data_IF_900400822862
#
_entry.id   IF_900400822862
#
_cell.length_a   1.000
_cell.length_b   1.000
_cell.length_c   1.000
_cell.angle_alpha   90.00
_cell.angle_beta   90.00
_cell.angle_gamma   90.00
#
_symmetry.space_group_name_H-M   'P 1'
#
loop_
_entity.id
_entity.type
_entity.pdbx_description
1 polymer ?
#
# COMPACT_ATOMS: atom_id res chain seq x y z
N UNK A 1 28.42 -87.40 42.05
CA UNK A 1 30.07 -87.79 43.35
C UNK A 1 30.26 -86.43 43.22
N UNK A 2 30.44 -85.82 44.84
CA UNK A 2 31.22 -84.93 44.83
C UNK A 2 32.82 -85.13 44.85
N UNK A 3 33.90 -84.32 44.59
CA UNK A 3 35.34 -84.11 45.33
C UNK A 3 35.62 -83.08 44.30
N UNK A 4 35.88 -81.43 44.92
CA UNK A 4 37.07 -81.30 45.33
C UNK A 4 38.36 -81.27 45.30
N UNK A 5 39.21 -79.69 45.06
CA UNK A 5 40.32 -79.05 45.67
C UNK A 5 41.53 -79.45 44.90
N UNK A 6 42.52 -78.43 44.28
CA UNK A 6 43.76 -78.15 44.93
C UNK A 6 44.82 -77.75 43.81
N UNK A 7 44.87 -76.19 43.90
CA UNK A 7 46.07 -75.90 44.60
C UNK A 7 47.54 -75.73 43.71
N UNK A 8 47.89 -74.57 43.50
CA UNK A 8 49.35 -74.28 43.33
C UNK A 8 50.69 -74.22 42.23
N UNK A 9 50.27 -72.96 41.90
CA UNK A 9 51.35 -72.01 41.07
C UNK A 9 52.86 -72.96 40.72
N UNK A 10 54.13 -71.86 40.10
CA UNK A 10 53.82 -70.95 39.39
C UNK A 10 54.63 -70.90 37.98
N UNK A 11 54.59 -69.57 37.05
CA UNK A 11 55.57 -69.41 36.11
C UNK A 11 55.38 -68.03 35.65
N UNK A 12 56.56 -67.44 36.02
CA UNK A 12 56.42 -65.89 35.67
C UNK A 12 56.18 -65.80 34.31
N UNK A 13 55.41 -64.48 33.39
CA UNK A 13 55.37 -63.69 32.55
C UNK A 13 55.73 -62.37 32.75
N UNK A 14 56.74 -61.99 32.88
CA UNK A 14 57.40 -60.18 32.17
C UNK A 14 55.73 -59.11 32.25
N UNK A 15 56.62 -58.21 33.24
CA UNK A 15 55.50 -57.28 33.19
C UNK A 15 55.34 -56.32 31.63
N UNK A 16 54.38 -56.24 30.44
CA UNK A 16 54.45 -55.68 29.86
C UNK A 16 53.34 -53.96 30.36
N UNK A 17 54.27 -52.93 30.33
CA UNK A 17 53.62 -51.74 30.68
C UNK A 17 52.80 -51.55 29.43
N UNK A 18 51.58 -51.80 29.50
CA UNK A 18 50.62 -51.92 28.47
C UNK A 18 49.16 -50.22 29.28
N UNK A 19 50.05 -48.71 29.32
CA UNK A 19 48.62 -48.13 29.63
C UNK A 19 47.66 -48.56 29.36
N UNK A 20 46.61 -48.96 30.43
CA UNK A 20 45.37 -48.46 30.28
C UNK A 20 44.84 -46.97 30.37
N UNK A 21 44.91 -46.75 29.28
CA UNK A 21 43.70 -45.32 28.31
C UNK A 21 42.52 -46.03 29.53
N UNK A 22 42.57 -44.85 30.12
CA UNK A 22 40.61 -44.94 30.86
C UNK A 22 39.96 -44.71 29.60
N UNK A 23 39.46 -45.76 29.22
CA UNK A 23 38.25 -45.72 28.15
C UNK A 23 37.03 -44.52 29.14
N UNK A 24 37.64 -43.26 29.40
CA UNK A 24 36.55 -42.59 29.38
C UNK A 24 35.33 -43.15 29.00
N UNK A 25 34.27 -43.87 29.36
CA UNK A 25 33.10 -43.90 28.41
C UNK A 25 32.75 -42.26 28.53
N UNK A 26 32.44 -41.53 27.44
CA UNK A 26 31.98 -40.56 27.71
C UNK A 26 29.97 -41.07 28.22
N UNK A 27 30.62 -40.42 29.76
CA UNK A 27 28.72 -39.86 30.07
C UNK A 27 28.04 -39.86 28.53
N UNK A 28 26.87 -40.75 28.69
CA UNK A 28 26.03 -40.19 27.53
C UNK A 28 25.92 -38.60 28.08
N UNK A 29 25.64 -37.74 26.68
CA UNK A 29 25.75 -36.35 26.78
C UNK A 29 24.74 -36.10 27.34
N UNK A 30 24.16 -36.28 28.12
CA UNK A 30 22.74 -35.14 29.15
C UNK A 30 22.80 -33.78 28.76
N UNK A 31 23.49 -33.86 27.55
CA UNK A 31 23.02 -32.46 26.73
C UNK A 31 21.11 -32.29 26.98
N UNK A 32 20.96 -31.60 28.19
CA UNK A 32 19.49 -31.05 28.17
C UNK A 32 18.72 -31.17 26.89
N UNK A 33 17.93 -31.50 26.12
CA UNK A 33 17.65 -31.73 24.81
C UNK A 33 17.14 -30.25 24.91
N UNK A 34 18.04 -29.67 23.93
CA UNK A 34 18.65 -28.11 23.44
C UNK A 34 17.05 -27.89 23.09
N UNK A 35 17.06 -26.84 23.80
CA UNK A 35 14.75 -26.73 23.45
C UNK A 35 14.98 -26.40 21.45
N UNK A 36 14.04 -26.34 21.34
CA UNK A 36 14.34 -26.43 19.61
C UNK A 36 12.50 -25.94 19.56
N UNK A 37 12.90 -24.71 18.88
CA UNK A 37 11.53 -24.10 18.34
C UNK A 37 11.13 -24.89 17.03
N UNK A 38 9.74 -24.46 17.44
CA UNK A 38 8.43 -25.00 16.34
C UNK A 38 8.51 -23.69 15.55
N UNK A 39 8.30 -24.14 13.85
CA UNK A 39 8.10 -23.44 12.44
C UNK A 39 6.45 -23.03 12.64
N UNK A 40 6.57 -21.92 12.07
CA UNK A 40 5.01 -21.41 11.60
C UNK A 40 4.79 -21.85 10.65
N UNK A 41 3.61 -22.34 10.67
CA UNK A 41 2.78 -22.74 9.55
C UNK A 41 1.59 -21.73 8.41
N UNK A 42 2.60 -21.83 7.14
CA UNK A 42 1.51 -21.03 5.99
C UNK A 42 0.81 -20.06 6.83
N UNK A 43 1.54 -18.85 7.74
CA UNK A 43 0.69 -17.94 8.08
C UNK A 43 0.85 -17.08 6.92
N UNK A 44 -0.77 -15.79 6.57
CA UNK A 44 -1.01 -14.90 6.20
C UNK A 44 -1.15 -13.92 6.89
N UNK A 45 -0.99 -12.66 6.48
CA UNK A 45 -2.10 -11.54 7.44
C UNK A 45 -2.24 -10.48 6.24
N UNK A 46 -3.76 -9.71 6.82
CA UNK A 46 -4.20 -8.34 6.16
C UNK A 46 -4.11 -7.36 7.13
N UNK A 47 -3.66 -5.80 6.68
CA UNK A 47 -3.72 -4.79 7.42
C UNK A 47 -4.65 -4.21 6.94
N UNK A 48 -5.70 -3.80 7.87
CA UNK A 48 -7.00 -3.18 7.53
C UNK A 48 -7.52 -2.81 8.84
N UNK A 49 -8.24 -1.21 8.76
CA UNK A 49 -8.53 -0.67 10.10
C UNK A 49 -7.39 0.10 11.07
N UNK A 50 -6.34 -0.03 10.19
CA UNK A 50 -5.18 0.66 11.21
C UNK A 50 -4.73 -1.28 11.94
N UNK A 51 -4.74 -1.45 11.51
CA UNK A 51 -4.78 -3.34 12.44
C UNK A 51 -3.79 -3.91 11.31
N UNK A 52 -3.07 -4.41 11.43
CA UNK A 52 -2.43 -6.38 11.02
C UNK A 52 -2.82 -7.51 12.15
N UNK A 53 -4.05 -7.80 10.91
CA UNK A 53 -4.31 -9.33 11.52
C UNK A 53 -3.83 -10.51 10.94
N UNK A 54 -3.88 -11.29 12.06
CA UNK A 54 -3.15 -12.43 11.13
C UNK A 54 -3.22 -13.45 11.74
N UNK A 55 -3.59 -14.85 11.53
CA UNK A 55 -4.01 -16.24 11.56
C UNK A 55 -2.58 -17.15 12.19
N UNK A 56 -2.27 -17.79 13.33
CA UNK A 56 -1.52 -18.93 13.72
C UNK A 56 -2.54 -19.62 14.83
N UNK A 57 -1.74 -20.68 14.61
CA UNK A 57 -2.65 -21.75 15.54
C UNK A 57 -1.38 -22.21 16.53
N UNK A 58 -1.31 -21.04 17.35
CA UNK A 58 -0.29 -21.03 18.42
C UNK A 58 -1.48 -20.00 19.74
N UNK A 59 -0.83 -20.49 20.80
CA UNK A 59 -0.93 -20.12 22.06
C UNK A 59 -0.04 -18.48 22.58
N UNK A 60 -0.82 -18.19 23.57
CA UNK A 60 0.21 -16.96 24.52
C UNK A 60 -0.22 -17.35 26.38
N UNK A 61 0.89 -16.67 26.88
CA UNK A 61 0.37 -16.59 28.31
C UNK A 61 -0.25 -15.35 28.59
N UNK A 62 -1.48 -15.67 29.21
CA UNK A 62 -2.20 -14.74 29.23
C UNK A 62 -1.39 -12.97 30.31
N UNK A 63 -0.20 -13.71 30.84
CA UNK A 63 0.26 -12.61 31.74
C UNK A 63 1.21 -12.23 31.19
N UNK A 64 1.93 -12.75 30.12
CA UNK A 64 3.52 -12.80 29.42
C UNK A 64 2.91 -12.73 27.72
N UNK A 65 2.54 -12.06 27.41
CA UNK A 65 2.53 -11.90 26.01
C UNK A 65 3.66 -11.57 25.59
N UNK A 66 4.04 -12.13 24.45
CA UNK A 66 5.41 -11.31 23.45
C UNK A 66 5.08 -9.88 23.39
N UNK A 67 6.34 -9.24 23.82
CA UNK A 67 6.33 -7.52 23.96
C UNK A 67 6.66 -6.94 22.82
N UNK A 68 5.96 -5.82 22.73
CA UNK A 68 5.71 -5.67 21.49
C UNK A 68 6.86 -4.96 20.78
N UNK A 69 8.40 -4.87 21.52
CA UNK A 69 9.25 -4.93 20.72
C UNK A 69 10.10 -6.36 20.09
N UNK A 70 9.65 -7.54 20.08
CA UNK A 70 9.04 -8.71 19.12
C UNK A 70 9.04 -8.55 18.29
N UNK A 71 8.11 -7.52 18.08
CA UNK A 71 7.62 -7.19 16.46
C UNK A 71 8.40 -6.01 15.81
N UNK A 72 9.09 -6.41 14.58
CA UNK A 72 9.84 -5.58 13.84
C UNK A 72 8.97 -5.20 11.96
N UNK A 73 8.00 -4.15 12.26
CA UNK A 73 6.92 -3.87 11.47
C UNK A 73 8.01 -2.69 10.30
N UNK A 74 7.99 -2.94 9.46
CA UNK A 74 8.58 -2.31 7.91
C UNK A 74 7.05 -1.59 7.24
N UNK A 75 7.00 -0.30 7.08
CA UNK A 75 6.41 -0.02 5.61
C UNK A 75 6.91 0.51 4.50
N UNK A 76 7.17 0.69 3.59
CA UNK A 76 8.08 0.69 2.15
C UNK A 76 9.80 0.81 2.70
N UNK A 77 9.83 -0.36 3.73
CA UNK A 77 11.18 -0.40 4.25
C UNK A 77 11.76 0.46 5.55
N UNK A 78 10.61 1.80 5.96
CA UNK A 78 10.65 2.40 6.74
C UNK A 78 10.05 1.49 8.71
N UNK A 79 10.35 1.65 9.76
CA UNK A 79 10.28 1.21 10.92
C UNK A 79 8.67 1.81 10.75
N UNK A 80 7.42 0.97 12.10
CA UNK A 80 6.54 1.55 11.93
C UNK A 80 5.90 0.60 13.06
N UNK A 81 6.20 0.67 14.64
CA UNK A 81 6.70 0.06 15.58
C UNK A 81 4.76 -0.36 15.95
N UNK A 82 5.04 -1.71 16.36
CA UNK A 82 3.76 -1.54 17.51
C UNK A 82 3.68 -0.94 18.25
N UNK A 83 2.10 -0.35 18.55
CA UNK A 83 1.71 0.28 19.76
C UNK A 83 0.81 -0.62 20.72
N UNK A 84 -0.14 -1.98 20.53
CA UNK A 84 -1.18 -2.40 20.96
C UNK A 84 -0.66 -4.05 20.02
N UNK A 85 -1.02 -5.23 21.26
CA UNK A 85 -0.84 -6.54 20.65
C UNK A 85 -2.15 -6.72 21.54
N UNK A 86 -3.18 -7.15 19.95
CA UNK A 86 -4.41 -7.78 21.03
C UNK A 86 -4.61 -9.06 20.58
N UNK A 87 -4.95 -10.48 21.46
CA UNK A 87 -5.15 -11.65 20.77
C UNK A 87 -6.73 -11.89 21.17
N UNK A 88 -7.36 -12.51 20.51
CA UNK A 88 -8.65 -13.20 20.27
C UNK A 88 -9.21 -14.71 20.21
N UNK A 89 -8.77 -15.09 21.04
CA UNK A 89 -8.98 -16.67 21.36
C UNK A 89 -7.63 -17.27 21.16
N UNK A 90 -7.58 -18.51 20.59
CA UNK A 90 -6.02 -18.96 20.67
C UNK A 90 -5.61 -19.15 18.78
N UNK A 91 -5.94 -17.91 18.42
CA UNK A 91 -5.77 -17.93 17.00
C UNK A 91 -5.77 -16.74 15.80
N UNK A 92 -6.53 -15.91 16.50
CA UNK A 92 -6.49 -14.66 15.70
C UNK A 92 -5.67 -13.78 16.30
N UNK A 93 -4.71 -12.96 16.01
CA UNK A 93 -3.87 -11.74 16.62
C UNK A 93 -3.81 -10.34 15.88
N UNK A 94 -3.99 -9.36 16.64
CA UNK A 94 -4.18 -7.99 16.01
C UNK A 94 -3.16 -7.51 16.76
N UNK A 95 -2.43 -6.52 15.97
CA UNK A 95 -1.32 -5.63 15.97
C UNK A 95 -1.86 -4.05 15.51
N UNK A 96 -1.96 -3.13 16.09
CA UNK A 96 -1.93 -1.80 16.05
C UNK A 96 -0.59 -1.07 15.82
N UNK A 97 -0.69 -0.39 14.94
CA UNK A 97 0.26 0.00 13.77
C UNK A 97 0.81 1.42 15.09
N UNK A 98 1.86 2.33 14.98
CA UNK A 98 2.03 3.82 15.63
C UNK A 98 1.57 4.66 14.50
N UNK A 99 1.68 4.51 12.89
CA UNK A 99 1.40 5.28 12.19
C UNK A 99 0.08 4.38 11.33
N UNK A 100 -0.86 4.99 11.23
CA UNK A 100 -1.89 4.69 9.88
C UNK A 100 -0.62 4.35 8.51
N UNK A 101 -0.71 3.40 7.94
CA UNK A 101 -0.72 2.77 6.33
C UNK A 101 -1.51 3.00 5.70
N UNK A 102 -1.41 2.96 4.48
CA UNK A 102 -2.02 3.41 3.11
C UNK A 102 -2.16 2.28 2.38
N UNK A 103 -3.59 2.55 1.58
CA UNK A 103 -2.94 1.10 -0.04
C UNK A 103 -2.48 1.45 -0.73
N UNK A 104 -1.29 0.57 -0.86
CA UNK A 104 -0.40 0.48 -2.01
C UNK A 104 1.17 0.39 -1.37
N UNK A 105 1.27 0.78 -0.05
CA UNK A 105 2.25 0.58 0.90
C UNK A 105 2.87 -0.86 0.67
N UNK A 106 4.00 -1.14 0.74
CA UNK A 106 4.52 -2.58 1.25
C UNK A 106 4.92 -2.77 2.36
N UNK A 107 4.00 -3.45 3.28
CA UNK A 107 3.77 -4.16 4.90
C UNK A 107 4.81 -5.24 5.16
N UNK A 108 6.15 -5.41 5.54
CA UNK A 108 6.79 -6.62 6.06
C UNK A 108 6.86 -6.41 7.86
N UNK A 109 6.04 -7.84 7.95
CA UNK A 109 6.19 -8.25 9.33
C UNK A 109 7.23 -9.15 9.38
N UNK A 110 7.72 -9.21 10.67
CA UNK A 110 8.55 -9.92 11.46
C UNK A 110 8.11 -9.96 12.30
N UNK A 111 7.87 -11.31 13.23
CA UNK A 111 8.21 -11.31 14.79
C UNK A 111 9.47 -12.08 14.86
N UNK A 112 10.13 -11.57 16.06
CA UNK A 112 11.77 -12.09 16.61
C UNK A 112 10.95 -12.76 17.63
N UNK A 113 11.34 -13.80 17.69
CA UNK A 113 10.99 -14.77 18.88
C UNK A 113 12.02 -14.38 20.01
N UNK A 114 11.61 -14.56 21.22
CA UNK A 114 12.90 -14.94 22.99
C UNK A 114 13.70 -15.63 22.41
N UNK A 115 14.48 -15.60 23.35
CA UNK A 115 15.67 -16.94 23.47
C UNK A 115 14.68 -17.79 23.41
N UNK A 116 14.95 -19.25 23.23
CA UNK A 116 13.95 -20.70 23.28
C UNK A 116 13.87 -20.89 24.91
N UNK A 117 12.74 -21.34 25.72
CA UNK A 117 12.69 -21.15 26.71
C UNK A 117 10.74 -22.10 26.64
N UNK A 118 11.05 -23.60 26.56
CA UNK A 118 9.95 -24.65 26.44
C UNK A 118 8.99 -24.69 27.72
N UNK A 119 8.81 -23.72 28.54
CA UNK A 119 8.19 -23.91 29.65
C UNK A 119 6.67 -22.78 29.27
N UNK A 120 5.66 -23.13 29.77
CA UNK A 120 4.63 -22.71 29.46
C UNK A 120 3.95 -21.10 29.94
N UNK A 121 5.34 -20.43 30.82
CA UNK A 121 4.90 -19.06 31.32
C UNK A 121 6.13 -18.28 30.66
N UNK A 122 6.23 -17.70 29.31
CA UNK A 122 6.76 -17.19 28.72
C UNK A 122 6.77 -16.07 27.98
N UNK A 123 7.48 -15.30 27.19
CA UNK A 123 6.80 -14.12 26.27
C UNK A 123 6.87 -14.62 25.06
N UNK A 124 6.86 -16.06 24.68
CA UNK A 124 6.75 -16.49 23.16
C UNK A 124 5.46 -16.95 22.79
N UNK A 125 4.94 -16.95 21.30
CA UNK A 125 3.90 -17.45 20.85
C UNK A 125 4.74 -19.14 20.89
N UNK A 126 3.33 -20.10 22.02
CA UNK A 126 4.02 -21.52 21.96
C UNK A 126 3.14 -22.33 21.03
N UNK A 127 3.43 -23.62 21.08
CA UNK A 127 2.21 -24.45 21.24
C UNK A 127 1.51 -25.09 22.16
N UNK A 128 0.74 -26.09 22.45
CA UNK A 128 0.07 -26.14 23.64
C UNK A 128 0.47 -26.92 24.67
N UNK A 129 1.61 -27.43 23.69
CA UNK A 129 2.86 -28.46 24.71
C UNK A 129 3.80 -27.41 25.51
N UNK A 130 3.81 -26.25 24.93
CA UNK A 130 4.85 -25.33 25.62
C UNK A 130 6.18 -25.07 24.43
N UNK A 131 6.06 -25.80 23.26
CA UNK A 131 7.05 -25.73 22.44
C UNK A 131 7.08 -24.18 21.54
N UNK A 132 8.51 -23.36 21.53
CA UNK A 132 8.18 -22.32 21.60
C UNK A 132 8.10 -21.99 19.84
N UNK A 133 7.14 -21.10 19.24
CA UNK A 133 7.72 -20.60 17.75
C UNK A 133 9.00 -19.76 17.85
N UNK A 134 9.63 -20.52 16.74
CA UNK A 134 10.53 -19.59 16.01
C UNK A 134 10.34 -18.19 15.39
N UNK A 135 11.29 -17.42 15.02
CA UNK A 135 10.86 -16.02 14.04
C UNK A 135 10.08 -16.67 13.14
N UNK A 136 9.78 -14.97 12.28
CA UNK A 136 9.04 -15.18 11.17
C UNK A 136 9.11 -13.93 10.28
N UNK A 137 9.21 -13.47 8.99
CA UNK A 137 8.97 -12.98 8.12
C UNK A 137 7.49 -13.00 7.29
N UNK A 138 7.27 -12.10 6.93
CA UNK A 138 5.56 -12.27 6.21
C UNK A 138 5.47 -10.82 5.52
N UNK A 139 4.87 -10.89 4.31
CA UNK A 139 4.05 -9.62 3.79
C UNK A 139 2.95 -9.51 3.80
N UNK A 140 2.65 -8.27 4.07
CA UNK A 140 0.93 -8.27 4.37
C UNK A 140 0.51 -8.05 3.39
N UNK A 141 -0.92 -8.83 3.33
CA UNK A 141 -1.70 -8.07 2.67
C UNK A 141 -2.09 -6.31 2.61
N UNK A 142 -2.30 -5.82 2.13
CA UNK A 142 -2.71 -4.41 2.20
C UNK A 142 -3.83 -3.59 1.94
N UNK A 143 -5.06 -3.68 2.22
CA UNK A 143 -6.09 -3.68 2.38
C UNK A 143 -6.36 -2.22 3.33
N UNK A 144 -5.36 -1.00 3.41
CA UNK A 144 -5.71 -0.18 4.06
C UNK A 144 -5.93 0.96 3.63
N UNK A 145 -6.96 2.32 4.16
CA UNK A 145 -7.20 3.48 3.63
C UNK A 145 -6.21 4.16 2.33
N UNK A 146 -6.84 4.73 1.44
CA UNK A 146 -5.75 5.79 0.71
C UNK A 146 -5.14 6.66 1.74
N UNK A 147 -3.98 7.28 0.70
CA UNK A 147 -3.14 8.02 1.77
C UNK A 147 -3.64 9.88 1.55
N UNK A 148 -3.95 10.21 3.04
CA UNK A 148 -3.74 11.86 3.01
C UNK A 148 -2.65 12.44 2.41
N UNK A 149 -3.05 13.28 1.62
CA UNK A 149 -2.05 14.33 1.12
C UNK A 149 -1.40 15.60 2.14
N UNK A 150 -0.79 16.45 2.51
CA UNK A 150 0.14 16.99 3.21
C UNK A 150 1.54 18.15 2.39
N UNK A 151 1.52 18.81 2.29
CA UNK A 151 3.00 19.22 1.72
C UNK A 151 4.18 20.11 2.09
N UNK A 152 5.36 19.87 2.03
CA UNK A 152 6.40 20.77 2.39
C UNK A 152 7.36 20.38 1.51
N UNK A 153 8.15 20.97 0.67
CA UNK A 153 9.49 20.95 -0.28
C UNK A 153 10.57 20.68 -0.18
N UNK A 154 10.99 20.02 -1.14
CA UNK A 154 12.47 19.30 -1.38
C UNK A 154 14.20 19.65 -1.06
N UNK A 155 15.12 18.46 -1.27
CA UNK A 155 15.04 18.01 -2.56
C UNK A 155 15.73 15.82 -2.37
N UNK A 156 15.10 15.92 -3.76
CA UNK A 156 14.92 14.06 -3.66
C UNK A 156 14.44 12.86 -2.96
N UNK A 157 13.12 12.91 -3.09
CA UNK A 157 12.31 12.31 -2.83
C UNK A 157 10.55 12.26 -4.15
N UNK A 158 10.49 10.85 -4.39
CA UNK A 158 9.51 10.98 -5.25
C UNK A 158 8.16 10.57 -4.12
N UNK A 159 7.63 11.76 -4.10
CA UNK A 159 6.97 12.28 -3.16
C UNK A 159 5.63 12.63 -3.80
N UNK A 160 4.11 12.69 -3.13
CA UNK A 160 2.80 13.05 -3.49
C UNK A 160 2.70 14.52 -3.70
N UNK A 161 3.34 14.76 -4.87
CA UNK A 161 2.88 16.18 -5.35
C UNK A 161 1.18 16.85 -5.59
N UNK A 162 0.34 17.70 -4.97
CA UNK A 162 -0.74 18.14 -5.25
C UNK A 162 -0.56 18.53 -6.71
N UNK A 163 -1.46 18.08 -7.33
CA UNK A 163 -1.68 18.71 -8.81
C UNK A 163 -1.92 20.31 -9.20
N UNK A 164 -0.54 20.88 -9.82
CA UNK A 164 -0.45 22.23 -9.73
C UNK A 164 -0.81 23.02 -11.20
N UNK A 165 -1.24 23.46 -11.50
CA UNK A 165 -1.01 23.97 -12.97
C UNK A 165 -0.14 25.24 -13.66
N UNK A 166 0.67 25.91 -12.06
CA UNK A 166 1.52 26.83 -12.17
C UNK A 166 2.49 26.34 -12.63
N UNK A 167 3.41 25.26 -12.56
CA UNK A 167 4.44 25.00 -13.01
C UNK A 167 3.97 23.53 -14.28
N UNK A 168 4.75 23.70 -15.46
CA UNK A 168 4.81 23.11 -16.23
C UNK A 168 5.27 21.13 -16.39
N UNK A 169 4.52 20.06 -16.32
CA UNK A 169 5.14 18.87 -16.22
C UNK A 169 6.58 18.47 -16.89
N UNK A 170 7.55 17.66 -16.46
CA UNK A 170 8.65 16.97 -16.81
C UNK A 170 8.40 16.20 -17.54
N UNK A 171 7.16 15.90 -18.00
CA UNK A 171 6.54 14.28 -18.81
C UNK A 171 5.20 14.41 -18.90
N UNK A 172 5.03 14.03 -20.26
CA UNK A 172 3.56 14.31 -20.39
C UNK A 172 2.87 13.05 -19.86
N UNK A 173 1.66 12.85 -19.35
CA UNK A 173 1.00 11.64 -18.72
C UNK A 173 0.38 10.46 -19.78
N UNK A 174 0.71 9.46 -20.18
CA UNK A 174 -0.01 8.30 -20.80
C UNK A 174 -1.31 7.49 -20.19
N UNK A 175 -1.44 7.55 -18.70
CA UNK A 175 -2.55 7.42 -18.17
C UNK A 175 -2.77 8.57 -16.75
N UNK A 176 -3.78 7.84 -16.18
CA UNK A 176 -4.35 8.78 -15.72
C UNK A 176 -4.38 8.17 -14.14
N UNK A 177 -3.30 8.62 -13.05
CA UNK A 177 -3.24 8.26 -11.40
C UNK A 177 -4.64 8.77 -10.78
N UNK A 178 -4.86 9.53 -11.13
CA UNK A 178 -5.99 10.50 -10.08
C UNK A 178 -7.09 10.61 -11.04
N UNK A 179 -8.54 9.95 -10.24
CA UNK A 179 -9.94 9.63 -10.87
C UNK A 179 -10.57 11.22 -10.30
N UNK A 180 -10.19 12.46 -9.33
CA UNK A 180 -11.25 12.86 -8.79
C UNK A 180 -10.58 14.50 -8.35
N UNK A 181 -11.71 15.22 -8.71
CA UNK A 181 -11.54 16.71 -8.27
C UNK A 181 -12.48 17.09 -7.07
N UNK A 182 -11.97 18.24 -6.69
CA UNK A 182 -12.67 18.82 -5.98
C UNK A 182 -13.00 20.31 -6.01
N UNK A 183 -14.30 20.90 -5.84
CA UNK A 183 -15.02 21.88 -6.29
C UNK A 183 -14.17 22.98 -5.27
N UNK A 184 -14.09 23.76 -6.04
CA UNK A 184 -13.43 24.70 -5.59
C UNK A 184 -13.99 26.07 -4.08
N UNK A 185 -14.02 26.11 -3.30
CA UNK A 185 -14.64 26.95 -2.16
C UNK A 185 -14.96 28.31 -2.58
N UNK A 186 -14.39 28.93 -3.76
CA UNK A 186 -14.90 29.83 -4.14
C UNK A 186 -14.87 29.87 -5.59
N UNK A 187 -16.31 30.53 -6.44
CA UNK A 187 -16.37 30.82 -7.79
C UNK A 187 -16.07 32.41 -8.11
N UNK A 188 -15.00 32.82 -9.21
CA UNK A 188 -14.66 31.60 -10.37
C UNK A 188 -13.15 30.40 -9.80
N UNK A 189 -13.49 29.81 -9.87
CA UNK A 189 -11.85 28.63 -9.45
C UNK A 189 -11.55 27.72 -10.56
N UNK A 190 -10.37 26.82 -10.02
CA UNK A 190 -10.14 25.70 -10.48
C UNK A 190 -10.61 24.51 -9.79
N UNK A 191 -10.84 23.35 -10.65
CA UNK A 191 -10.89 22.20 -10.23
C UNK A 191 -9.74 21.53 -10.55
N UNK A 192 -8.71 21.11 -9.97
CA UNK A 192 -7.52 20.80 -10.81
C UNK A 192 -7.39 19.17 -9.93
N UNK A 193 -7.36 18.33 -11.36
CA UNK A 193 -7.39 16.88 -10.87
C UNK A 193 -6.19 16.46 -11.17
N UNK A 194 -5.68 16.29 -11.97
CA UNK A 194 -4.02 16.39 -12.19
C UNK A 194 -3.19 17.87 -13.08
N UNK A 195 -2.17 17.48 -13.10
CA UNK A 195 -1.19 18.46 -13.91
C UNK A 195 -1.63 18.83 -14.83
N UNK A 196 -2.12 17.95 -15.75
CA UNK A 196 -2.60 17.99 -17.17
C UNK A 196 -4.55 18.24 -17.27
N UNK A 197 -5.08 18.22 -16.18
CA UNK A 197 -6.36 18.31 -16.56
C UNK A 197 -7.32 18.41 -15.22
N UNK A 198 -8.32 19.15 -15.82
CA UNK A 198 -9.11 19.58 -14.87
C UNK A 198 -10.13 20.57 -14.78
N UNK A 199 -10.77 21.48 -14.72
CA UNK A 199 -11.76 22.47 -14.86
C UNK A 199 -11.91 23.59 -14.95
N UNK A 200 -11.90 24.61 -15.34
CA UNK A 200 -12.10 25.97 -14.68
C UNK A 200 -14.02 26.51 -14.42
N UNK A 201 -13.96 27.01 -13.38
CA UNK A 201 -15.81 27.50 -13.04
C UNK A 201 -14.81 28.93 -13.26
N UNK A 202 -16.11 29.54 -13.73
CA UNK A 202 -16.59 31.18 -13.67
C UNK A 202 -17.94 31.34 -13.21
N UNK A 203 -18.02 32.87 -12.80
CA UNK A 203 -18.72 33.55 -11.81
C UNK A 203 -20.46 33.49 -12.17
N UNK A 204 -20.55 32.39 -13.20
CA UNK A 204 -21.67 32.42 -13.61
C UNK A 204 -22.04 30.86 -13.82
N UNK A 205 -21.43 30.80 -13.35
CA UNK A 205 -21.28 28.43 -13.23
C UNK A 205 -21.05 28.25 -14.52
N UNK A 206 -19.99 28.73 -15.35
CA UNK A 206 -19.65 27.68 -16.28
C UNK A 206 -18.58 27.12 -16.54
N UNK A 207 -18.31 26.11 -16.52
CA UNK A 207 -17.38 24.97 -16.60
C UNK A 207 -16.89 24.42 -17.69
N UNK A 208 -15.51 24.87 -18.01
CA UNK A 208 -14.58 24.37 -18.83
C UNK A 208 -13.73 23.40 -18.51
N UNK A 209 -13.67 22.29 -19.30
CA UNK A 209 -12.55 21.51 -19.24
C UNK A 209 -11.33 22.26 -19.68
N UNK A 210 -9.86 22.25 -18.74
CA UNK A 210 -8.64 22.65 -19.06
C UNK A 210 -7.80 21.26 -19.50
N UNK A 211 -7.03 21.36 -20.59
CA UNK A 211 -6.51 19.68 -20.71
C UNK A 211 -5.02 20.34 -21.02
N UNK A 212 -3.60 19.93 -20.62
CA UNK A 212 -2.51 20.41 -20.99
C UNK A 212 -2.03 19.32 -21.60
N UNK A 213 -1.14 19.38 -22.83
CA UNK A 213 -0.67 18.60 -23.77
C UNK A 213 1.02 19.15 -24.09
N UNK A 214 1.63 18.31 -24.44
CA UNK A 214 2.90 18.54 -25.11
C UNK A 214 3.60 18.05 -26.59
N UNK A 215 4.10 16.47 -26.35
CA UNK A 215 3.73 15.70 -27.52
C UNK A 215 3.42 14.89 -27.97
N UNK A 216 1.68 14.79 -27.02
CA UNK A 216 0.66 14.27 -27.95
C UNK A 216 -0.24 15.31 -28.41
N UNK A 217 -1.22 15.37 -29.13
CA UNK A 217 -2.17 16.28 -29.78
C UNK A 217 -3.43 15.31 -30.02
N UNK A 218 -5.00 15.80 -30.01
CA UNK A 218 -5.89 15.23 -30.31
C UNK A 218 -7.18 16.12 -30.08
N UNK A 219 -8.10 15.91 -30.57
CA UNK A 219 -9.60 16.24 -30.66
C UNK A 219 -9.95 15.38 -29.76
N UNK A 220 -10.14 16.33 -29.02
CA UNK A 220 -10.87 15.95 -27.60
C UNK A 220 -12.79 16.27 -27.66
N UNK A 221 -12.93 15.30 -27.14
CA UNK A 221 -14.70 14.56 -27.02
C UNK A 221 -15.16 14.51 -25.57
N UNK A 222 -15.74 15.39 -24.99
CA UNK A 222 -16.05 15.49 -23.56
C UNK A 222 -17.49 15.70 -23.29
N UNK A 223 -17.85 14.95 -22.39
CA UNK A 223 -19.38 14.99 -21.56
C UNK A 223 -19.26 15.40 -19.94
N UNK A 224 -20.16 16.02 -19.66
CA UNK A 224 -19.99 16.30 -17.88
C UNK A 224 -21.71 15.80 -17.60
N UNK A 225 -21.88 14.92 -16.09
CA UNK A 225 -23.33 14.56 -16.37
C UNK A 225 -23.14 14.46 -14.45
N UNK A 226 -24.45 14.94 -13.91
CA UNK A 226 -24.68 14.64 -12.58
C UNK A 226 -26.38 14.05 -12.32
N UNK A 227 -26.40 13.67 -11.46
CA UNK A 227 -27.88 13.39 -10.80
C UNK A 227 -28.19 14.14 -9.40
N UNK A 228 -28.96 15.38 -9.22
CA UNK A 228 -28.94 16.28 -7.93
C UNK A 228 -30.36 16.16 -7.58
N UNK A 229 -30.97 16.18 -6.17
CA UNK A 229 -32.09 16.58 -6.11
C UNK A 229 -32.19 18.41 -6.19
N UNK A 230 -33.17 18.70 -6.09
CA UNK A 230 -33.86 20.22 -6.18
C UNK A 230 -35.27 20.61 -5.50
N UNK A 231 -34.99 20.76 -4.24
CA UNK A 231 -36.41 20.09 -3.61
C UNK A 231 -36.65 19.03 -3.39
N UNK A 232 -37.72 17.98 -3.41
CA UNK A 232 -38.10 17.22 -3.50
C UNK A 232 -37.59 16.02 -4.97
N UNK A 233 -37.63 16.86 -6.28
CA UNK A 233 -37.55 16.27 -7.41
C UNK A 233 -35.64 15.75 -7.80
N UNK A 234 -35.87 14.64 -8.07
CA UNK A 234 -34.54 14.28 -8.57
C UNK A 234 -34.41 14.67 -10.19
N UNK A 235 -33.46 15.40 -10.29
CA UNK A 235 -32.85 16.42 -11.89
C UNK A 235 -31.87 15.23 -12.66
N UNK A 236 -31.73 15.03 -13.99
CA UNK A 236 -30.70 14.78 -14.46
C UNK A 236 -30.06 15.82 -15.23
N UNK A 237 -28.44 16.44 -15.46
CA UNK A 237 -27.86 17.34 -15.66
C UNK A 237 -26.56 16.40 -16.65
N UNK A 238 -26.68 16.75 -18.42
CA UNK A 238 -25.84 16.43 -18.62
C UNK A 238 -25.35 17.35 -20.14
N UNK A 239 -24.15 17.52 -20.06
CA UNK A 239 -23.81 19.11 -21.49
C UNK A 239 -22.78 17.83 -21.74
N UNK A 240 -22.57 18.04 -23.08
CA UNK A 240 -21.14 17.50 -24.21
C UNK A 240 -20.58 19.47 -24.19
N UNK A 241 -19.69 19.07 -24.56
CA UNK A 241 -18.52 20.01 -24.94
C UNK A 241 -18.18 20.13 -26.41
N UNK A 242 -18.53 21.16 -27.57
CA UNK A 242 -17.96 20.98 -28.70
C UNK A 242 -16.85 19.99 -28.68
N UNK A 243 -16.08 19.57 -29.52
CA UNK A 243 -14.63 18.84 -29.92
C UNK A 243 -13.62 20.22 -29.90
N UNK A 244 -12.70 19.92 -28.66
CA UNK A 244 -11.86 21.13 -28.64
C UNK A 244 -10.35 20.06 -28.97
N UNK A 245 -9.34 21.07 -29.22
CA UNK A 245 -7.68 20.43 -29.22
C UNK A 245 -7.22 20.87 -30.56
N UNK A 246 -6.35 20.05 -30.75
CA UNK A 246 -5.99 20.05 -32.03
C UNK A 246 -5.39 18.83 -33.18
N UNK A 247 -5.18 18.80 -34.06
CA UNK A 247 -4.37 17.68 -34.79
C UNK A 247 -3.40 18.78 -35.67
N UNK A 248 -3.23 19.80 -36.05
CA UNK A 248 -2.02 20.14 -36.33
C UNK A 248 -0.93 20.16 -35.86
N UNK A 249 0.10 19.69 -36.73
CA UNK A 249 1.81 19.70 -37.01
C UNK A 249 2.29 20.63 -36.10
N UNK A 250 3.34 20.79 -35.18
CA UNK A 250 4.08 21.80 -34.50
C UNK A 250 5.13 21.65 -35.15
N UNK A 251 6.51 22.58 -35.56
CA UNK A 251 7.94 22.22 -35.38
C UNK A 251 8.65 21.93 -34.55
N UNK A 252 8.21 22.21 -33.56
CA UNK A 252 8.66 21.94 -31.84
C UNK A 252 7.66 21.48 -30.97
N UNK A 253 7.56 20.80 -29.98
CA UNK A 253 6.54 20.74 -28.86
C UNK A 253 6.93 21.37 -27.41
N UNK A 254 5.80 21.82 -27.31
CA UNK A 254 5.65 22.73 -25.61
C UNK A 254 4.41 22.45 -25.38
N UNK A 255 4.53 22.76 -24.08
CA UNK A 255 3.09 22.86 -23.35
C UNK A 255 2.10 23.92 -23.72
N UNK A 256 0.80 23.04 -23.58
CA UNK A 256 -0.46 23.66 -24.61
C UNK A 256 -1.59 23.26 -23.81
N UNK A 257 -2.19 24.49 -22.90
CA UNK A 257 -3.41 24.15 -22.87
C UNK A 257 -4.51 24.56 -24.37
N UNK A 258 -5.55 23.43 -23.91
CA UNK A 258 -6.64 23.37 -24.84
C UNK A 258 -8.17 23.22 -23.74
N UNK A 259 -8.89 23.72 -24.11
CA UNK A 259 -10.45 24.26 -23.35
C UNK A 259 -11.60 24.81 -24.77
N UNK A 260 -12.11 24.42 -24.39
CA UNK A 260 -13.43 24.48 -25.64
C UNK A 260 -13.91 25.98 -25.14
N UNK A 261 -14.65 26.80 -26.78
CA UNK A 261 -14.81 27.98 -26.71
C UNK A 261 -16.00 28.19 -25.59
N UNK A 262 -16.75 27.21 -25.62
CA UNK A 262 -17.93 27.90 -24.75
C UNK A 262 -17.92 27.03 -23.27
N UNK A 263 -18.45 27.08 -22.53
CA UNK A 263 -18.52 26.66 -20.92
C UNK A 263 -19.95 25.99 -20.95
N UNK A 264 -20.03 25.06 -20.48
CA UNK A 264 -21.56 24.64 -19.96
C UNK A 264 -21.77 24.95 -18.92
N UNK A 265 -23.00 25.50 -18.42
CA UNK A 265 -23.44 26.28 -17.38
C UNK A 265 -24.33 25.33 -16.49
N UNK A 266 -23.57 25.20 -15.31
CA UNK A 266 -24.87 24.36 -14.57
C UNK A 266 -25.46 24.92 -13.39
N UNK A 267 -26.69 24.68 -13.30
CA UNK A 267 -27.83 24.96 -12.27
C UNK A 267 -27.41 25.20 -11.11
N UNK A 268 -28.06 26.78 -10.07
CA UNK A 268 -27.55 26.94 -9.55
C UNK A 268 -27.53 25.89 -8.24
N UNK A 269 -28.92 25.07 -8.11
CA UNK A 269 -28.98 23.57 -7.44
C UNK A 269 -28.29 22.91 -7.28
N UNK A 270 -27.63 22.37 -8.99
CA UNK A 270 -26.27 21.75 -8.86
C UNK A 270 -25.15 21.71 -8.38
N UNK A 271 -24.91 22.88 -8.35
CA UNK A 271 -23.76 23.55 -7.43
C UNK A 271 -23.38 23.74 -5.95
N UNK A 272 -24.58 23.69 -5.66
CA UNK A 272 -25.15 23.96 -4.11
C UNK A 272 -24.75 22.34 -3.80
N UNK A 273 -25.59 21.58 -4.63
CA UNK A 273 -25.42 19.49 -3.92
C UNK A 273 -24.18 19.29 -4.33
N UNK A 274 -23.08 19.99 -5.37
CA UNK A 274 -21.61 19.32 -5.43
C UNK A 274 -20.90 20.04 -3.89
N UNK A 275 -20.92 21.10 -4.15
CA UNK A 275 -20.47 22.10 -2.61
C UNK A 275 -21.09 21.27 -1.72
N UNK A 276 -22.18 21.07 -0.89
CA UNK A 276 -22.70 20.04 0.17
C UNK A 276 -22.71 18.66 0.09
N UNK A 277 -21.89 18.29 -1.32
CA UNK A 277 -21.37 17.00 -0.52
C UNK A 277 -22.64 15.95 -0.84
N UNK A 278 -23.83 16.13 -1.30
CA UNK A 278 -25.37 15.83 -1.81
C UNK A 278 -24.78 15.07 -3.28
N UNK A 279 -24.32 15.77 -3.76
CA UNK A 279 -23.78 14.88 -5.57
C UNK A 279 -22.26 14.71 -5.79
N UNK A 280 -22.48 14.16 -7.06
CA UNK A 280 -21.20 14.36 -7.65
C UNK A 280 -21.35 15.12 -9.16
N UNK A 281 -20.45 15.41 -9.67
CA UNK A 281 -20.25 15.73 -11.26
C UNK A 281 -19.04 14.67 -11.84
N UNK A 282 -19.76 13.93 -12.68
CA UNK A 282 -19.04 12.90 -13.50
C UNK A 282 -18.83 13.60 -14.45
N UNK A 283 -17.72 13.32 -15.15
CA UNK A 283 -16.64 13.84 -16.53
C UNK A 283 -16.14 12.42 -17.59
N UNK A 284 -16.77 12.04 -18.50
CA UNK A 284 -16.29 11.26 -19.56
C UNK A 284 -15.27 11.99 -20.81
N UNK A 285 -14.53 11.78 -21.17
CA UNK A 285 -13.89 11.88 -22.16
C UNK A 285 -12.70 10.94 -23.34
N UNK A 286 -12.46 10.93 -24.57
CA UNK A 286 -11.68 10.81 -25.07
C UNK A 286 -11.07 11.17 -26.34
N UNK A 287 -9.75 11.06 -26.45
CA UNK A 287 -9.53 11.55 -27.54
C UNK A 287 -8.13 10.38 -28.80
N UNK A 288 -7.84 10.54 -29.73
CA UNK A 288 -6.95 9.90 -30.32
C UNK A 288 -5.70 10.91 -30.17
N UNK A 289 -4.57 10.27 -29.79
CA UNK A 289 -3.06 10.79 -29.61
C UNK A 289 -2.62 10.49 -31.09
N UNK A 290 -2.09 11.81 -31.38
CA UNK A 290 -1.25 11.46 -32.24
C UNK A 290 0.30 12.52 -31.90
N UNK A 291 1.40 12.03 -32.26
CA UNK A 291 2.81 12.73 -31.79
C UNK A 291 2.78 14.21 -32.22
N UNK A 292 2.83 15.24 -31.89
CA UNK A 292 2.75 16.12 -32.60
C UNK A 292 3.82 16.85 -33.55
N UNK A 293 4.87 16.44 -33.53
CA UNK A 293 5.88 17.27 -34.60
C UNK A 293 5.80 16.10 -36.25
N UNK A 294 5.09 14.97 -35.82
CA UNK A 294 4.86 13.88 -37.04
C UNK A 294 3.29 14.06 -37.28
N UNK A 295 2.77 14.18 -36.58
CA UNK A 295 1.03 14.31 -36.71
C UNK A 295 0.75 12.29 -36.80
N UNK A 296 1.67 11.50 -36.90
CA UNK A 296 1.39 10.03 -36.38
C UNK A 296 1.10 9.23 -35.31
N UNK A 297 0.32 8.59 -35.35
CA UNK A 297 -0.16 7.70 -34.31
C UNK A 297 0.87 6.78 -33.60
N UNK A 298 1.90 7.17 -33.95
CA UNK A 298 3.45 6.31 -33.41
C UNK A 298 4.30 7.34 -33.17
N UNK A 299 5.38 6.91 -32.14
CA UNK A 299 6.40 7.97 -31.84
C UNK A 299 7.51 7.79 -32.72
N UNK A 300 8.60 8.54 -32.77
CA UNK A 300 9.64 8.39 -33.20
C UNK A 300 10.36 6.68 -33.29
N UNK A 301 10.55 6.29 -32.23
CA UNK A 301 10.87 4.82 -31.75
C UNK A 301 9.85 3.73 -32.58
N UNK A 302 8.79 4.21 -32.96
CA UNK A 302 7.82 3.40 -34.18
C UNK A 302 7.27 2.76 -33.09
N UNK A 303 7.07 2.98 -31.79
CA UNK A 303 5.91 2.53 -30.57
C UNK A 303 4.61 2.98 -30.90
N UNK A 304 3.43 2.58 -30.77
CA UNK A 304 2.13 2.76 -30.96
C UNK A 304 1.68 3.47 -29.80
N UNK A 305 0.97 4.82 -30.23
CA UNK A 305 0.29 6.08 -29.41
C UNK A 305 -0.94 5.34 -28.97
N UNK A 306 -1.25 5.09 -28.02
CA UNK A 306 -3.11 4.61 -27.57
C UNK A 306 -4.03 5.62 -27.78
N UNK A 307 -5.19 6.27 -27.59
CA UNK A 307 -5.81 6.85 -27.47
C UNK A 307 -6.04 7.03 -26.03
N UNK A 308 -6.40 8.57 -25.46
CA UNK A 308 -6.59 8.24 -24.14
C UNK A 308 -8.17 8.54 -23.95
N UNK A 309 -8.49 8.21 -22.76
CA UNK A 309 -9.41 7.79 -22.10
C UNK A 309 -9.79 8.29 -20.73
N UNK A 310 -10.97 9.39 -20.55
CA UNK A 310 -10.82 10.19 -19.08
C UNK A 310 -12.65 9.74 -18.50
N UNK A 311 -11.92 9.14 -17.37
CA UNK A 311 -13.61 8.95 -16.45
C UNK A 311 -12.89 10.02 -15.15
N UNK A 312 -13.65 10.89 -14.77
CA UNK A 312 -12.98 11.42 -13.59
C UNK A 312 -14.63 12.08 -12.83
N UNK A 313 -14.70 12.45 -11.63
CA UNK A 313 -15.74 12.71 -10.85
C UNK A 313 -15.05 14.02 -9.78
N UNK A 314 -15.87 14.90 -9.82
CA UNK A 314 -15.76 16.03 -8.99
C UNK A 314 -16.74 16.06 -7.59
N UNK A 315 -16.15 16.35 -6.62
CA UNK A 315 -17.16 16.27 -5.82
C UNK A 315 -16.61 17.72 -4.15
N UNK A 316 -17.45 17.55 -3.77
CA UNK A 316 -17.10 18.57 -2.29
C UNK A 316 -15.57 18.39 -2.13
N UNK A 317 -15.57 19.50 -1.89
CA UNK A 317 -14.31 19.54 -1.03
C UNK A 317 -14.52 19.16 0.50
N UNK A 318 -13.59 17.94 1.15
CA UNK A 318 -14.05 18.11 2.65
C UNK A 318 -13.76 18.77 3.73
N UNK A 319 -14.92 18.69 4.61
CA UNK A 319 -14.37 19.62 5.70
C UNK A 319 -13.17 19.20 6.48
N UNK A 320 -12.53 20.14 6.98
CA UNK A 320 -11.15 19.81 7.83
C UNK A 320 -11.78 19.47 8.93
N UNK A 321 -11.47 18.46 9.36
CA UNK A 321 -11.06 18.03 10.42
C UNK A 321 -10.79 19.16 11.51
N UNK A 322 -11.27 19.68 12.45
CA UNK A 322 -11.07 20.12 13.99
C UNK A 322 -10.25 19.63 14.53
#
# INVERSE_FOLDING_TARGET
>A
MFTTHRSRTPRAIAAFVLSIGLLAIPNPITGTPRASAATFSNTTGTYINEKISWICACSVDATKPPALSSFDVKVDGVSNPATALTIFGSAVMDLTLTSPVYSGSVITFTYNAPAVDNTLANNAFQRSNGEDYASFTLTITNMGRPRPVTTTTAPLNVGSATPSWDTDPVTEAETDAFTEGFWPSVIPGNIIITDQFGFTVDKKNGIKPKIRMKDYAGKIKMTISATYKDGAKTKKYKCTYAPFGSTKKVKTAKWKWYTPKKACILPKALVTAIQTGKTTLNAKGAWPRIWVTSGKKARPDKTKIKARTLKYTVRAKPAAAQ
#
